data_IF_784208559288
#
_entry.id   IF_784208559288
#
_cell.length_a   1.000
_cell.length_b   1.000
_cell.length_c   1.000
_cell.angle_alpha   90.00
_cell.angle_beta   90.00
_cell.angle_gamma   90.00
#
_symmetry.space_group_name_H-M   'P 1'
#
loop_
_entity.id
_entity.type
_entity.pdbx_description
1 polymer ?
#
# COMPACT_ATOMS: atom_id res chain seq x y z
N UNK A 1 1.87 20.94 12.94
CA UNK A 1 1.70 22.49 12.07
C UNK A 1 0.08 22.35 11.78
N UNK A 2 -0.20 23.65 10.99
CA UNK A 2 -1.18 23.49 10.47
C UNK A 2 -0.92 23.40 9.28
N UNK A 3 0.58 23.69 8.61
CA UNK A 3 1.05 22.46 7.29
C UNK A 3 0.76 21.11 7.02
N UNK A 4 1.03 20.59 7.95
CA UNK A 4 1.14 18.81 8.32
C UNK A 4 -0.69 18.72 8.25
N UNK A 5 -1.53 19.59 8.85
CA UNK A 5 -3.03 19.15 8.42
C UNK A 5 -3.31 19.19 6.76
N UNK A 6 -3.33 20.73 6.91
CA UNK A 6 -3.43 21.04 5.18
C UNK A 6 -2.97 20.23 4.08
N UNK A 7 -1.59 19.13 4.37
CA UNK A 7 -0.87 18.39 3.45
C UNK A 7 -1.71 16.81 3.79
N UNK A 8 -1.71 16.79 4.70
CA UNK A 8 -2.97 15.46 4.97
C UNK A 8 -4.01 15.63 4.20
N UNK A 9 -4.70 16.48 4.50
CA UNK A 9 -5.94 16.65 3.56
C UNK A 9 -5.90 16.78 1.96
N UNK A 10 -4.85 17.48 1.54
CA UNK A 10 -4.26 17.25 0.43
C UNK A 10 -4.11 16.26 -0.30
N UNK A 11 -3.33 15.28 0.11
CA UNK A 11 -3.07 13.59 -0.26
C UNK A 11 -3.88 13.23 -0.01
N UNK A 12 -5.04 12.91 0.77
CA UNK A 12 -6.13 12.79 1.30
C UNK A 12 -7.53 12.91 -0.19
N UNK A 13 -6.88 14.20 -0.33
CA UNK A 13 -8.38 15.08 -1.20
C UNK A 13 -8.17 14.48 -2.95
N UNK A 14 -6.40 14.24 -2.85
CA UNK A 14 -5.93 14.07 -4.25
C UNK A 14 -6.27 12.31 -4.66
N UNK A 15 -6.12 11.41 -3.31
CA UNK A 15 -6.42 10.02 -3.34
C UNK A 15 -8.14 9.74 -3.37
N UNK A 16 -9.35 10.74 -2.96
CA UNK A 16 -10.32 10.52 -3.09
C UNK A 16 -10.77 10.51 -4.29
N UNK A 17 -10.55 12.05 -5.05
CA UNK A 17 -11.07 11.93 -6.44
C UNK A 17 -10.88 11.24 -7.64
N UNK A 18 -9.63 10.64 -7.12
CA UNK A 18 -9.27 9.02 -8.28
C UNK A 18 -10.45 7.96 -7.49
N UNK A 19 -10.90 7.96 -6.65
CA UNK A 19 -11.59 6.82 -5.82
C UNK A 19 -13.59 7.39 -6.30
N UNK A 20 -13.85 8.96 -6.21
CA UNK A 20 -14.92 9.24 -6.71
C UNK A 20 -15.43 9.05 -8.32
N UNK A 21 -14.41 8.73 -9.39
CA UNK A 21 -14.60 8.68 -10.31
C UNK A 21 -15.08 7.13 -10.65
N UNK A 22 -15.09 6.12 -9.81
CA UNK A 22 -15.86 4.58 -9.86
C UNK A 22 -16.61 4.94 -8.89
N UNK A 23 -17.38 5.79 -8.01
CA UNK A 23 -18.41 5.75 -7.33
C UNK A 23 -19.45 4.83 -7.69
N UNK A 24 -19.96 5.41 -9.12
CA UNK A 24 -21.34 5.22 -9.94
C UNK A 24 -20.44 3.57 -9.85
N UNK A 25 -19.68 2.99 -10.22
CA UNK A 25 -19.64 1.46 -10.60
C UNK A 25 -19.64 0.65 -9.50
N UNK A 26 -18.86 1.54 -8.37
CA UNK A 26 -19.41 0.72 -6.79
C UNK A 26 -20.85 0.95 -6.49
N UNK A 27 -21.54 2.13 -6.21
CA UNK A 27 -23.22 1.89 -6.26
C UNK A 27 -24.03 1.49 -6.86
N UNK A 28 -23.33 0.65 -8.17
CA UNK A 28 -24.17 -0.19 -8.87
C UNK A 28 -23.94 -2.04 -7.97
N UNK A 29 -22.50 -2.29 -7.65
CA UNK A 29 -22.15 -3.75 -7.42
C UNK A 29 -21.80 -3.32 -5.37
N UNK A 30 -22.32 -3.32 -4.22
CA UNK A 30 -23.11 -3.41 -3.00
C UNK A 30 -21.65 -4.24 -2.59
N UNK A 31 -21.22 -5.07 -3.24
CA UNK A 31 -20.50 -6.35 -2.72
C UNK A 31 -18.95 -5.97 -2.72
N UNK A 32 -18.91 -5.19 -4.19
CA UNK A 32 -17.42 -4.63 -4.31
C UNK A 32 -16.99 -3.42 -3.35
N UNK A 33 -18.05 -2.88 -2.97
CA UNK A 33 -17.95 -1.76 -2.02
C UNK A 33 -17.78 -2.02 -0.62
N UNK A 34 -18.41 -3.34 -0.46
CA UNK A 34 -18.45 -3.62 0.58
C UNK A 34 -16.32 -4.29 1.10
N UNK A 35 -16.33 -4.98 0.15
CA UNK A 35 -15.09 -5.46 0.08
C UNK A 35 -14.10 -4.34 0.09
N UNK A 36 -14.00 -3.49 -0.47
CA UNK A 36 -12.94 -2.17 -1.05
C UNK A 36 -13.12 -1.68 0.50
N UNK A 37 -14.41 -0.92 1.36
CA UNK A 37 -14.43 -0.62 2.61
C UNK A 37 -13.82 -1.54 3.71
N UNK A 38 -14.14 -2.51 3.78
CA UNK A 38 -13.29 -3.69 4.66
C UNK A 38 -11.72 -3.83 4.14
N UNK A 39 -11.40 -4.27 3.03
CA UNK A 39 -9.75 -3.85 2.82
C UNK A 39 -9.39 -2.65 3.66
N UNK A 40 -9.89 -1.22 3.00
CA UNK A 40 -9.43 0.02 4.04
C UNK A 40 -9.19 -0.23 5.11
N UNK A 41 -10.10 -0.88 6.00
CA UNK A 41 -10.17 -0.93 7.89
C UNK A 41 -9.10 -1.94 8.32
N UNK A 42 -9.53 -2.65 6.98
CA UNK A 42 -8.22 -4.04 7.45
C UNK A 42 -6.13 -3.29 7.33
N UNK A 43 -6.19 -2.53 6.50
CA UNK A 43 -5.35 -2.21 6.07
C UNK A 43 -4.90 -0.80 7.04
N UNK A 44 -6.17 -0.02 7.46
CA UNK A 44 -5.36 1.03 8.29
C UNK A 44 -5.05 0.13 9.67
N UNK A 45 -5.96 -1.23 9.99
CA UNK A 45 -5.68 -1.71 11.08
C UNK A 45 -4.20 -2.45 11.42
N UNK A 46 -3.75 -2.86 10.36
CA UNK A 46 -2.68 -3.19 10.04
C UNK A 46 -1.59 -2.55 10.44
N UNK A 47 -1.34 -1.21 9.79
CA UNK A 47 -0.61 -0.18 9.58
C UNK A 47 -0.29 0.48 11.33
N UNK A 48 -1.70 0.50 12.21
CA UNK A 48 -1.45 0.95 12.77
C UNK A 48 -0.60 0.14 13.97
N UNK A 49 -0.90 -1.26 13.96
CA UNK A 49 -0.45 -2.30 14.94
C UNK A 49 1.04 -2.49 14.31
N UNK A 50 1.44 -2.50 13.21
CA UNK A 50 2.84 -2.79 12.60
C UNK A 50 3.64 -1.55 13.36
N UNK A 51 3.25 0.18 12.91
CA UNK A 51 3.95 0.68 13.75
C UNK A 51 4.00 0.94 15.21
N UNK A 52 3.20 0.57 15.80
CA UNK A 52 2.96 0.04 17.58
C UNK A 52 4.25 -1.28 17.57
N UNK A 53 3.84 -2.47 16.74
CA UNK A 53 5.05 -3.27 16.77
C UNK A 53 6.18 -2.96 16.97
N UNK A 54 6.73 -2.32 15.60
CA UNK A 54 8.08 -1.65 15.47
C UNK A 54 8.74 -0.70 16.67
N UNK A 55 7.67 0.01 17.03
CA UNK A 55 8.65 0.32 18.42
C UNK A 55 8.25 0.16 19.61
N UNK A 56 7.96 -0.58 19.90
CA UNK A 56 7.56 -1.18 21.05
C UNK A 56 8.31 -2.76 20.92
N UNK A 57 9.24 -3.13 20.00
CA UNK A 57 10.07 -4.57 19.75
C UNK A 57 11.70 -3.82 20.12
N UNK A 58 12.07 -2.77 20.45
CA UNK A 58 13.59 -2.46 20.49
C UNK A 58 14.27 -2.97 19.50
N UNK A 59 13.98 -3.38 18.31
CA UNK A 59 14.57 -3.83 17.17
C UNK A 59 14.07 -4.25 16.06
N UNK A 60 14.09 -2.78 15.16
CA UNK A 60 13.20 -3.03 13.78
C UNK A 60 13.54 -4.12 12.94
N UNK A 61 14.63 -4.35 12.80
CA UNK A 61 15.01 -5.56 12.20
C UNK A 61 14.49 -7.28 12.27
N UNK A 62 14.63 -7.02 13.26
CA UNK A 62 13.99 -8.36 14.58
C UNK A 62 12.29 -8.80 13.90
N UNK A 63 11.74 -7.39 14.13
CA UNK A 63 10.26 -7.22 13.88
C UNK A 63 9.68 -7.68 13.14
N UNK A 64 10.75 -7.09 11.36
CA UNK A 64 10.71 -7.16 10.38
C UNK A 64 10.67 -8.51 9.99
N UNK A 65 12.14 -9.41 10.20
CA UNK A 65 11.79 -10.75 9.85
C UNK A 65 11.19 -11.44 10.16
N UNK A 66 10.84 -11.48 11.75
CA UNK A 66 9.49 -12.14 12.34
C UNK A 66 7.84 -11.63 11.86
N UNK A 67 7.86 -10.82 11.06
CA UNK A 67 6.76 -10.35 10.32
C UNK A 67 6.48 -11.02 9.19
N UNK A 68 7.77 -10.91 8.58
CA UNK A 68 7.54 -11.73 6.79
C UNK A 68 7.66 -13.53 7.19
N UNK A 69 8.72 -14.06 8.55
CA UNK A 69 8.17 -14.95 8.76
C UNK A 69 6.73 -15.70 8.63
N UNK A 70 6.34 -14.99 9.53
CA UNK A 70 5.00 -15.34 10.72
C UNK A 70 4.15 -15.51 8.99
N UNK A 71 4.09 -13.81 8.23
CA UNK A 71 3.03 -13.77 7.42
C UNK A 71 3.43 -15.65 6.21
N UNK A 72 4.79 -15.73 5.63
CA UNK A 72 4.62 -16.27 5.03
C UNK A 72 4.33 -18.34 5.49
N UNK A 73 4.56 -18.44 6.80
CA UNK A 73 4.02 -18.84 7.23
C UNK A 73 2.42 -19.21 7.16
N UNK A 74 1.80 -18.65 7.47
CA UNK A 74 0.31 -18.67 7.30
C UNK A 74 0.10 -18.65 5.60
N UNK A 75 0.22 -17.98 4.67
CA UNK A 75 0.39 -18.03 3.08
C UNK A 75 0.28 -18.77 2.87
N UNK A 76 1.40 -20.14 3.46
CA UNK A 76 1.86 -21.23 2.79
C UNK A 76 0.56 -22.30 3.46
N UNK A 77 0.45 -22.61 4.94
CA UNK A 77 -0.45 -23.26 5.10
C UNK A 77 -1.60 -22.99 4.45
N UNK A 78 -2.61 -21.39 4.51
CA UNK A 78 -3.56 -21.29 3.60
C UNK A 78 -3.53 -21.97 2.00
N UNK A 79 -2.04 -22.04 0.98
CA UNK A 79 -2.23 -22.28 -0.24
C UNK A 79 -1.92 -23.76 0.04
N UNK A 80 -1.50 -24.39 0.77
CA UNK A 80 -1.28 -26.37 1.18
C UNK A 80 -2.72 -26.36 1.33
N UNK A 81 -3.93 -25.95 2.02
CA UNK A 81 -4.92 -26.20 2.21
C UNK A 81 -5.57 -26.31 0.94
N UNK A 82 -6.22 -25.24 0.59
CA UNK A 82 -6.99 -24.76 -0.67
C UNK A 82 -6.38 -25.09 -1.70
N UNK A 83 -4.90 -25.63 -2.41
CA UNK A 83 -4.75 -25.64 -3.84
C UNK A 83 -3.99 -26.99 -3.96
N UNK A 84 -4.11 -27.83 -2.65
CA UNK A 84 -3.94 -29.26 -2.11
C UNK A 84 -2.63 -29.37 -3.67
N UNK A 85 -1.70 -29.17 -3.10
CA UNK A 85 0.09 -29.27 -4.01
C UNK A 85 0.05 -28.76 -5.26
N UNK A 86 -0.68 -27.99 -5.86
CA UNK A 86 -0.62 -27.00 -7.11
C UNK A 86 0.08 -26.19 -7.06
N UNK A 87 0.47 -25.69 -5.69
CA UNK A 87 1.06 -24.72 -5.01
C UNK A 87 2.54 -24.55 -5.63
N UNK A 88 3.57 -25.71 -5.67
CA UNK A 88 4.48 -26.03 -5.57
C UNK A 88 4.68 -25.81 -7.37
N UNK A 89 3.69 -26.17 -8.63
CA UNK A 89 3.85 -26.21 -9.57
C UNK A 89 3.69 -24.89 -10.28
N UNK A 90 2.80 -24.27 -9.59
CA UNK A 90 2.78 -22.80 -10.26
C UNK A 90 3.33 -21.77 -9.39
N UNK A 91 4.38 -22.17 -8.06
CA UNK A 91 5.23 -21.53 -7.57
C UNK A 91 7.13 -21.61 -8.81
N UNK A 92 6.62 -22.56 -9.26
CA UNK A 92 8.06 -22.66 -9.91
C UNK A 92 7.92 -22.36 -11.42
N UNK A 93 6.51 -22.30 -11.89
CA UNK A 93 6.40 -21.28 -13.22
C UNK A 93 6.75 -20.06 -13.11
N UNK A 94 6.68 -19.59 -12.00
CA UNK A 94 7.47 -17.97 -11.71
C UNK A 94 8.47 -17.67 -11.41
N UNK A 95 9.39 -18.53 -11.27
CA UNK A 95 10.60 -18.75 -11.67
C UNK A 95 11.12 -17.57 -10.50
N UNK A 96 12.77 -17.05 -11.43
CA UNK A 96 13.23 -16.14 -11.36
C UNK A 96 12.08 -14.81 -11.05
N UNK A 97 11.34 -14.34 -12.09
CA UNK A 97 10.46 -13.53 -11.65
C UNK A 97 9.46 -13.08 -10.00
N UNK A 98 8.99 -14.53 -9.65
CA UNK A 98 8.48 -14.65 -8.09
C UNK A 98 9.56 -13.80 -7.33
N UNK A 99 11.23 -14.43 -7.59
CA UNK A 99 11.52 -14.72 -6.36
C UNK A 99 12.12 -12.90 -6.43
N UNK A 100 12.13 -12.03 -7.65
CA UNK A 100 12.48 -10.90 -7.45
C UNK A 100 11.46 -9.77 -7.30
N UNK A 101 10.18 -10.32 -7.23
CA UNK A 101 8.92 -9.89 -7.38
C UNK A 101 8.54 -9.85 -5.32
N UNK A 102 9.19 -10.88 -4.84
CA UNK A 102 9.12 -11.05 -3.23
C UNK A 102 10.46 -9.83 -2.91
N UNK A 103 11.81 -10.08 -3.33
CA UNK A 103 12.73 -9.22 -2.68
C UNK A 103 12.27 -8.09 -3.00
N UNK A 104 11.85 -7.33 -4.02
CA UNK A 104 11.01 -6.13 -4.02
C UNK A 104 9.64 -5.58 -3.11
N UNK A 105 9.02 -6.40 -2.89
CA UNK A 105 8.01 -6.05 -2.03
C UNK A 105 8.28 -6.41 -0.59
N UNK A 106 9.45 -7.28 -0.28
CA UNK A 106 9.78 -7.17 1.17
C UNK A 106 10.65 -6.03 1.76
N UNK A 107 11.66 -5.51 0.56
CA UNK A 107 12.36 -4.01 0.40
C UNK A 107 11.04 -2.55 0.69
N UNK A 108 10.42 -2.93 0.17
CA UNK A 108 9.42 -2.06 0.56
C UNK A 108 8.62 -1.96 1.45
N UNK A 109 7.94 -2.40 1.74
CA UNK A 109 7.37 -2.84 2.81
C UNK A 109 8.06 -2.79 4.06
N UNK A 110 9.63 -3.58 4.20
CA UNK A 110 10.28 -2.81 4.89
C UNK A 110 10.93 -2.10 5.08
N UNK A 111 11.14 -0.96 4.04
CA UNK A 111 11.46 0.34 4.48
C UNK A 111 10.33 1.44 4.99
N UNK A 112 9.15 0.96 4.77
CA UNK A 112 8.00 1.90 5.38
C UNK A 112 8.11 0.97 6.85
N UNK A 113 8.04 0.12 7.31
CA UNK A 113 8.32 -0.32 9.07
C UNK A 113 9.69 0.46 9.43
N UNK A 114 10.50 0.41 8.78
CA UNK A 114 11.85 0.93 9.48
C UNK A 114 11.07 2.50 9.51
N UNK A 115 10.84 3.06 8.23
CA UNK A 115 10.61 4.47 8.68
C UNK A 115 9.70 5.20 10.18
N UNK A 116 8.73 3.86 10.31
CA UNK A 116 7.96 4.20 10.89
C UNK A 116 8.58 4.23 12.82
N UNK A 117 9.91 3.19 12.83
CA UNK A 117 10.62 3.46 13.74
C UNK A 117 10.32 4.83 14.71
N UNK A 118 11.54 5.65 13.59
CA UNK A 118 11.25 7.23 14.07
C UNK A 118 10.51 8.18 13.29
N UNK A 119 9.65 8.04 12.49
CA UNK A 119 8.77 9.24 12.06
C UNK A 119 7.39 8.83 12.59
N UNK A 120 6.45 9.67 12.45
CA UNK A 120 4.96 9.42 13.17
C UNK A 120 4.20 8.54 11.98
N UNK A 121 3.48 7.66 12.20
CA UNK A 121 2.91 6.85 11.36
C UNK A 121 2.24 7.24 10.04
N UNK A 122 1.59 8.04 10.97
CA UNK A 122 0.50 8.78 10.07
C UNK A 122 0.98 9.90 8.69
N UNK A 123 2.67 9.85 9.37
CA UNK A 123 3.26 10.88 7.81
C UNK A 123 3.40 9.53 6.86
N UNK A 124 4.32 8.50 7.43
CA UNK A 124 4.97 7.28 7.16
C UNK A 124 3.87 6.93 5.66
N UNK A 125 2.63 6.73 6.80
CA UNK A 125 1.39 6.22 5.88
C UNK A 125 0.64 7.21 4.64
N UNK A 126 0.85 8.02 4.91
CA UNK A 126 0.63 9.42 3.60
C UNK A 126 1.53 9.12 2.86
N UNK A 127 2.68 9.30 2.78
CA UNK A 127 4.01 8.83 1.87
C UNK A 127 4.04 7.44 1.25
N UNK A 128 3.29 6.80 1.69
CA UNK A 128 3.06 4.88 1.06
C UNK A 128 2.00 5.87 0.15
N UNK A 129 1.04 6.22 0.64
CA UNK A 129 -0.47 6.09 -0.75
C UNK A 129 -0.12 6.76 -1.48
N UNK A 130 1.08 7.79 -1.89
CA UNK A 130 1.62 8.47 -2.92
C UNK A 130 2.24 7.00 -4.30
N UNK A 131 2.60 5.84 -3.72
CA UNK A 131 2.56 5.33 -4.23
C UNK A 131 1.79 4.89 -5.87
N UNK A 132 0.28 4.99 -5.12
CA UNK A 132 -0.58 4.59 -6.26
C UNK A 132 -1.06 5.63 -7.12
N UNK A 133 -0.31 7.44 -6.89
CA UNK A 133 -0.28 7.86 -7.99
C UNK A 133 1.08 7.63 -8.69
N UNK A 134 1.96 7.55 -8.44
CA UNK A 134 3.31 7.16 -9.02
C UNK A 134 2.59 5.73 -10.21
N UNK A 135 2.09 4.63 -9.44
CA UNK A 135 1.50 3.44 -9.98
C UNK A 135 0.55 3.49 -11.18
N UNK A 136 -0.52 4.79 -11.26
CA UNK A 136 -1.00 5.09 -12.19
C UNK A 136 -0.56 6.68 -13.06
N UNK A 137 0.40 6.94 -12.60
CA UNK A 137 1.72 7.42 -13.75
C UNK A 137 2.15 6.73 -14.41
N UNK A 138 2.62 5.41 -14.15
CA UNK A 138 3.52 4.45 -14.67
C UNK A 138 2.32 3.57 -15.37
N UNK A 139 1.21 3.16 -15.34
CA UNK A 139 0.28 2.81 -16.35
C UNK A 139 -0.15 3.77 -17.46
N UNK A 140 0.04 5.00 -17.26
CA UNK A 140 -0.06 6.28 -18.57
C UNK A 140 0.94 5.98 -19.10
N UNK A 141 2.15 5.81 -18.79
CA UNK A 141 3.57 5.55 -19.34
C UNK A 141 3.78 4.46 -20.08
N UNK A 142 3.73 3.14 -19.73
CA UNK A 142 4.10 1.97 -20.18
C UNK A 142 2.24 1.32 -20.65
N UNK A 143 1.77 1.54 -20.21
CA UNK A 143 0.13 0.52 -20.66
C UNK A 143 -0.65 1.40 -22.13
N UNK A 144 0.06 3.11 -22.00
CA UNK A 144 -0.67 3.51 -22.97
C UNK A 144 -2.09 3.45 -22.58
N UNK A 145 -2.50 4.06 -21.39
CA UNK A 145 -3.77 4.09 -20.46
C UNK A 145 -4.24 5.80 -21.57
N UNK A 146 -5.49 6.06 -21.58
CA UNK A 146 -5.98 6.98 -21.63
C UNK A 146 -5.45 8.27 -20.89
N UNK A 147 -5.00 9.21 -20.98
CA UNK A 147 -4.31 10.26 -20.29
C UNK A 147 -5.61 10.70 -20.13
N UNK A 148 -5.92 10.82 -18.30
CA UNK A 148 -6.60 11.16 -17.74
C UNK A 148 -6.72 12.16 -16.72
N UNK A 149 -7.94 13.17 -16.78
CA UNK A 149 -7.02 14.19 -16.84
C UNK A 149 -7.31 14.31 -14.76
N UNK A 150 -7.96 13.88 -14.40
CA UNK A 150 -8.47 13.25 -13.15
C UNK A 150 -6.77 12.71 -12.31
N UNK A 151 -6.37 11.87 -13.21
CA UNK A 151 -5.00 11.18 -12.58
C UNK A 151 -4.41 12.09 -12.48
N UNK A 152 -3.63 13.32 -13.62
CA UNK A 152 -3.13 14.12 -13.16
C UNK A 152 -3.33 15.31 -12.25
N UNK A 153 -4.02 15.90 -12.09
CA UNK A 153 -4.73 16.53 -11.24
C UNK A 153 -4.35 15.82 -9.46
N UNK A 154 -5.13 14.48 -9.18
CA UNK A 154 -4.73 13.91 -8.08
C UNK A 154 -3.25 13.70 -7.86
N UNK A 155 -2.59 13.15 -8.80
CA UNK A 155 -0.38 13.42 -8.81
C UNK A 155 0.03 14.43 -8.45
N UNK A 156 -0.83 15.89 -9.17
CA UNK A 156 -0.01 17.08 -8.65
C UNK A 156 -0.82 17.45 -6.98
N UNK A 157 -1.87 16.96 -6.46
CA UNK A 157 -2.29 17.36 -4.94
C UNK A 157 -1.54 16.63 -4.35
N UNK A 158 -1.19 15.36 -4.71
CA UNK A 158 -0.49 14.48 -3.63
C UNK A 158 1.45 15.26 -3.91
N UNK A 159 1.45 15.61 -4.44
CA UNK A 159 2.87 16.15 -4.86
C UNK A 159 2.72 17.34 -3.95
N UNK A 160 2.20 18.13 -4.30
CA UNK A 160 1.70 19.49 -3.25
C UNK A 160 1.93 18.80 -1.73
N UNK A 161 0.94 18.33 -1.43
CA UNK A 161 0.88 17.73 0.02
C UNK A 161 2.22 17.01 0.50
N UNK A 162 2.68 16.40 0.04
CA UNK A 162 4.11 16.11 -0.04
C UNK A 162 5.28 16.95 0.34
N UNK A 163 5.22 18.19 -0.67
CA UNK A 163 6.24 19.16 -0.36
C UNK A 163 5.93 19.99 0.65
N UNK A 164 4.20 20.33 1.15
CA UNK A 164 3.99 20.74 2.67
C UNK A 164 4.15 20.02 3.51
N UNK A 165 4.33 18.85 3.85
CA UNK A 165 4.82 18.17 4.68
C UNK A 165 6.20 18.35 5.10
N UNK A 166 6.86 19.04 3.98
CA UNK A 166 8.60 18.91 4.68
C UNK A 166 8.62 19.56 5.34
N UNK A 167 7.78 21.11 5.33
CA UNK A 167 8.04 21.96 6.16
C UNK A 167 6.93 22.36 7.25
#
# INVERSE_FOLDING_TARGET
TQYQVLAFFLVAGGIISLGLRSIRSFLRHPQSLFFTLGTGVLIGSYTIIDGLGVRSSGNVWAYICWLFVLEMVMVQAYCIYHYRGRTLVELKSLGAKGIWAGILSAYAYGSVLWAMETSPIMLVSALRETSVVMASLLGIFFLNERRDFVKILAALMVTLGIILMKN
#
